data_IF_892259921847
#
_entry.id   IF_892259921847
#
_cell.length_a   1.000
_cell.length_b   1.000
_cell.length_c   1.000
_cell.angle_alpha   90.00
_cell.angle_beta   90.00
_cell.angle_gamma   90.00
#
_symmetry.space_group_name_H-M   'P 1'
#
loop_
_entity.id
_entity.type
_entity.pdbx_description
1 polymer ?
#
# COMPACT_ATOMS: atom_id res chain seq x y z
N UNK A 1 -12.86 12.24 -11.98
CA UNK A 1 -11.55 11.57 -12.93
C UNK A 1 -11.89 10.23 -12.97
N UNK A 2 -11.82 9.80 -14.08
CA UNK A 2 -11.48 8.47 -14.78
C UNK A 2 -10.22 7.50 -14.67
N UNK A 3 -10.59 6.33 -14.42
CA UNK A 3 -9.46 5.30 -13.75
C UNK A 3 -8.37 5.34 -15.21
N UNK A 4 -9.35 5.63 -15.73
CA UNK A 4 -8.22 5.75 -17.82
C UNK A 4 -7.64 6.72 -17.55
N UNK A 5 -7.57 7.93 -17.14
CA UNK A 5 -6.94 8.94 -16.73
C UNK A 5 -5.55 8.93 -16.27
N UNK A 6 -6.01 8.68 -14.79
CA UNK A 6 -4.62 7.91 -13.92
C UNK A 6 -3.67 7.39 -14.62
N UNK A 7 -4.03 6.17 -15.21
CA UNK A 7 -3.10 5.28 -15.90
C UNK A 7 -2.43 6.25 -17.25
N UNK A 8 -3.37 7.05 -17.97
CA UNK A 8 -2.56 8.07 -19.13
C UNK A 8 -1.22 8.94 -18.84
N UNK A 9 -1.76 9.47 -17.37
CA UNK A 9 -1.15 10.49 -16.80
C UNK A 9 0.51 9.61 -16.34
N UNK A 10 0.25 7.83 -16.03
CA UNK A 10 1.34 7.61 -14.79
C UNK A 10 2.62 8.26 -15.28
N UNK A 11 3.42 8.06 -16.93
CA UNK A 11 4.64 8.39 -16.98
C UNK A 11 4.85 10.08 -16.38
N UNK A 12 3.88 10.82 -16.68
CA UNK A 12 4.29 12.26 -16.44
C UNK A 12 4.47 12.06 -14.78
N UNK A 13 3.01 11.30 -13.84
CA UNK A 13 3.74 11.58 -12.10
C UNK A 13 4.74 10.71 -12.10
N UNK A 14 5.29 9.63 -12.58
CA UNK A 14 6.97 9.24 -12.38
C UNK A 14 7.83 10.15 -12.51
N UNK A 15 8.00 10.99 -13.78
CA UNK A 15 9.07 11.92 -14.11
C UNK A 15 8.90 13.12 -13.10
N UNK A 16 7.53 13.53 -12.53
CA UNK A 16 7.80 14.77 -11.73
C UNK A 16 8.10 14.35 -10.19
N UNK A 17 7.93 13.03 -9.90
CA UNK A 17 8.40 13.06 -8.32
C UNK A 17 10.09 12.83 -8.65
N UNK A 18 10.55 12.14 -9.86
CA UNK A 18 11.73 12.12 -10.02
C UNK A 18 12.81 13.11 -10.13
N UNK A 19 12.01 14.35 -10.72
CA UNK A 19 12.71 15.89 -11.06
C UNK A 19 12.51 16.92 -9.78
N UNK A 20 11.83 16.34 -8.81
CA UNK A 20 11.10 17.26 -7.53
C UNK A 20 10.42 16.63 -6.52
N UNK A 21 11.37 17.08 -4.97
CA UNK A 21 10.39 16.16 -4.12
C UNK A 21 9.45 17.02 -3.61
N UNK A 22 9.03 18.19 -3.61
CA UNK A 22 7.69 18.28 -3.83
C UNK A 22 6.46 17.74 -4.17
N UNK A 23 7.13 17.68 -5.69
CA UNK A 23 5.82 17.00 -6.02
C UNK A 23 6.32 15.15 -5.43
N UNK A 24 6.87 14.83 -5.30
CA UNK A 24 7.02 13.49 -4.53
C UNK A 24 5.67 13.52 -3.40
N UNK A 25 6.38 14.37 -2.44
CA UNK A 25 5.21 15.06 -1.39
C UNK A 25 4.10 15.00 -1.91
N UNK A 26 3.23 15.46 -2.73
CA UNK A 26 2.09 15.61 -3.18
C UNK A 26 1.57 14.70 -3.76
N UNK A 27 2.44 14.04 -4.21
CA UNK A 27 1.58 12.52 -5.10
C UNK A 27 1.35 11.55 -4.04
N UNK A 28 2.35 11.64 -2.76
CA UNK A 28 2.01 10.87 -1.55
C UNK A 28 0.49 11.23 -0.83
N UNK A 29 0.25 12.34 -1.02
CA UNK A 29 -0.95 12.97 -0.24
C UNK A 29 -2.16 12.42 -0.85
N UNK A 30 -1.71 12.77 -1.96
CA UNK A 30 -2.56 12.33 -3.15
C UNK A 30 -3.14 10.84 -2.92
N UNK A 31 -2.03 9.94 -3.21
CA UNK A 31 -2.67 8.51 -3.17
C UNK A 31 -3.21 8.06 -1.33
N UNK A 32 -2.70 8.86 -0.54
CA UNK A 32 -3.12 8.55 0.98
C UNK A 32 -4.56 8.71 0.28
N UNK A 33 -5.22 10.09 0.17
CA UNK A 33 -6.43 10.30 0.00
C UNK A 33 -7.10 8.77 -0.93
N UNK A 34 -6.86 8.58 -1.84
CA UNK A 34 -7.33 7.46 -2.77
C UNK A 34 -7.16 6.52 -2.05
N UNK A 35 -6.14 6.10 -1.06
CA UNK A 35 -6.43 5.09 0.18
C UNK A 35 -7.48 4.91 1.07
N UNK A 36 -7.66 6.21 1.25
CA UNK A 36 -8.97 6.48 2.30
C UNK A 36 -10.30 5.31 2.51
N UNK A 37 -10.84 5.48 3.89
CA UNK A 37 -12.62 5.06 3.56
C UNK A 37 -12.88 6.12 2.42
N UNK A 38 -13.17 7.21 2.26
CA UNK A 38 -13.65 8.01 1.56
C UNK A 38 -14.05 7.54 0.39
N UNK A 39 -12.95 6.95 -0.32
CA UNK A 39 -12.99 5.93 -1.66
C UNK A 39 -13.60 4.14 -1.30
N UNK A 40 -14.00 3.82 -0.10
CA UNK A 40 -14.70 2.89 -0.24
C UNK A 40 -14.95 2.07 -1.15
N UNK A 41 -16.25 2.98 -1.99
CA UNK A 41 -17.27 3.06 -2.73
C UNK A 41 -16.68 2.43 -4.01
N UNK A 42 -15.52 2.81 -4.33
CA UNK A 42 -14.66 2.86 -5.45
C UNK A 42 -13.31 2.20 -5.16
N UNK A 43 -13.76 0.84 -5.43
CA UNK A 43 -12.26 0.45 -5.44
C UNK A 43 -11.19 0.46 -6.33
N UNK A 44 -11.88 0.90 -7.62
CA UNK A 44 -10.66 0.98 -8.60
C UNK A 44 -9.68 2.21 -8.56
N UNK A 45 -10.31 3.00 -7.50
CA UNK A 45 -9.41 4.44 -6.99
C UNK A 45 -8.52 3.70 -6.27
N UNK A 46 -8.88 3.04 -5.54
CA UNK A 46 -7.72 2.55 -4.38
C UNK A 46 -6.81 1.56 -4.79
N UNK A 47 -7.54 0.63 -5.95
CA UNK A 47 -6.41 -0.24 -6.75
C UNK A 47 -5.29 0.41 -7.43
N UNK A 48 -5.96 1.94 -8.12
CA UNK A 48 -5.07 2.26 -8.66
C UNK A 48 -3.61 3.56 -7.93
N UNK A 49 -3.94 3.52 -6.79
CA UNK A 49 -3.09 3.96 -5.68
C UNK A 49 -2.43 3.06 -5.02
N UNK A 50 -2.69 1.83 -4.80
CA UNK A 50 -1.50 0.84 -4.84
C UNK A 50 -0.66 0.62 -5.61
N UNK A 51 -1.13 0.66 -7.33
CA UNK A 51 -0.21 0.36 -8.21
C UNK A 51 0.69 1.83 -8.26
N UNK A 52 0.28 2.77 -7.74
CA UNK A 52 1.19 3.80 -7.92
C UNK A 52 2.22 3.98 -6.89
N UNK A 53 2.03 3.25 -5.68
CA UNK A 53 2.65 3.27 -4.71
C UNK A 53 3.95 2.04 -5.28
N UNK A 54 3.17 1.07 -6.02
CA UNK A 54 4.84 0.18 -6.24
C UNK A 54 5.59 0.80 -7.42
N UNK A 55 4.90 1.68 -8.36
CA UNK A 55 5.63 2.18 -9.36
C UNK A 55 6.78 3.22 -8.53
N UNK A 56 6.19 3.95 -7.32
CA UNK A 56 6.75 5.67 -7.15
C UNK A 56 7.73 5.01 -6.40
N UNK A 57 7.43 3.93 -5.39
CA UNK A 57 8.75 2.81 -4.67
C UNK A 57 9.64 2.91 -5.13
N UNK A 58 9.87 2.50 -6.44
CA UNK A 58 10.97 2.15 -7.52
C UNK A 58 11.77 3.37 -8.06
N UNK A 59 10.81 4.44 -8.67
CA UNK A 59 11.01 5.51 -9.41
C UNK A 59 9.87 6.39 -9.24
N UNK A 60 10.78 7.38 -8.09
CA UNK A 60 12.14 7.70 -8.14
C UNK A 60 12.72 7.29 -6.87
N UNK A 61 11.90 5.97 -5.98
CA UNK A 61 12.16 5.14 -4.78
C UNK A 61 12.36 5.71 -3.69
N UNK A 62 13.52 6.54 -3.05
CA UNK A 62 12.96 6.74 -1.82
C UNK A 62 12.55 8.55 -1.56
N UNK A 63 13.07 9.25 -2.62
CA UNK A 63 12.39 10.53 -2.88
C UNK A 63 10.75 10.50 -2.59
N UNK A 64 10.46 9.53 -2.96
CA UNK A 64 9.23 9.35 -2.52
C UNK A 64 8.33 8.28 -1.36
N UNK A 65 9.39 7.22 -1.20
CA UNK A 65 9.23 6.43 -0.05
C UNK A 65 9.24 7.08 1.10
N UNK A 66 10.24 8.06 1.33
CA UNK A 66 10.38 9.10 2.72
C UNK A 66 9.20 9.87 2.84
N UNK A 67 7.83 10.47 1.91
CA UNK A 67 7.18 10.71 2.68
C UNK A 67 5.76 9.19 3.32
N UNK A 68 5.78 8.22 3.61
CA UNK A 68 5.30 6.91 4.18
C UNK A 68 5.48 7.39 5.51
N UNK A 69 4.81 8.96 6.18
CA UNK A 69 4.56 9.22 7.21
C UNK A 69 3.50 8.38 8.35
N UNK A 70 3.79 8.41 9.51
CA UNK A 70 2.81 7.71 10.14
C UNK A 70 1.48 7.76 9.99
N UNK A 71 0.39 9.32 9.20
CA UNK A 71 -0.58 9.64 8.41
C UNK A 71 -0.87 8.41 7.75
N UNK A 72 0.37 7.81 6.54
CA UNK A 72 0.25 7.34 5.60
C UNK A 72 0.01 5.90 5.65
N UNK A 73 0.79 5.23 7.06
CA UNK A 73 0.74 3.73 7.44
C UNK A 73 -0.58 3.67 8.40
N UNK A 74 -1.13 4.62 8.60
CA UNK A 74 -2.49 4.39 9.98
C UNK A 74 -3.66 3.80 8.34
N UNK A 75 -3.50 5.03 6.97
CA UNK A 75 -4.45 4.81 6.43
C UNK A 75 -4.32 3.36 5.51
N UNK A 76 -2.79 3.15 5.57
CA UNK A 76 -2.82 1.72 5.04
C UNK A 76 -3.54 0.82 5.48
N UNK A 77 -3.18 0.76 6.80
CA UNK A 77 -3.58 -0.19 8.06
C UNK A 77 -4.75 -0.60 8.45
N UNK A 78 -5.86 0.91 8.15
CA UNK A 78 -7.36 0.81 8.24
C UNK A 78 -7.56 0.07 6.81
N UNK A 79 -6.98 0.65 5.70
CA UNK A 79 -7.56 -0.22 4.89
C UNK A 79 -7.23 -1.53 4.51
N UNK A 80 -6.27 -1.95 5.09
CA UNK A 80 -6.23 -3.68 5.60
C UNK A 80 -7.58 -4.05 6.13
N UNK A 81 -7.64 -3.50 7.36
CA UNK A 81 -8.45 -4.13 8.11
C UNK A 81 -9.82 -3.61 8.19
N UNK A 82 -10.48 -2.86 7.54
CA UNK A 82 -12.13 -2.21 7.27
C UNK A 82 -12.24 -2.45 5.59
N UNK A 83 -11.19 -2.40 4.49
CA UNK A 83 -11.16 -2.59 3.46
C UNK A 83 -12.24 -3.94 3.00
N UNK A 84 -13.51 -3.86 2.03
CA UNK A 84 -14.62 -4.69 1.55
C UNK A 84 -13.84 -5.59 0.37
N UNK A 85 -13.34 -5.23 -0.46
CA UNK A 85 -12.89 -5.77 -1.99
C UNK A 85 -11.98 -6.54 -1.68
N UNK A 86 -12.03 -7.92 -2.35
CA UNK A 86 -10.91 -8.46 -2.35
C UNK A 86 -9.43 -8.58 -3.11
N UNK A 87 -9.99 -8.06 -4.43
CA UNK A 87 -9.21 -7.61 -5.18
C UNK A 87 -8.16 -6.49 -4.95
N UNK A 88 -8.89 -5.52 -4.15
CA UNK A 88 -8.06 -4.00 -3.56
C UNK A 88 -6.94 -4.83 -2.48
N UNK A 89 -7.73 -5.68 -1.50
CA UNK A 89 -6.53 -6.50 -0.24
C UNK A 89 -5.84 -6.97 -0.75
N UNK A 90 -5.91 -7.78 -1.74
CA UNK A 90 -4.84 -9.07 -2.16
C UNK A 90 -3.71 -7.84 -3.39
N UNK A 91 -3.66 -7.54 -3.45
CA UNK A 91 -2.57 -6.25 -4.30
C UNK A 91 -2.33 -5.94 -3.13
N UNK A 92 -2.78 -5.25 -1.94
CA UNK A 92 -2.05 -4.24 -1.00
C UNK A 92 -1.50 -5.28 -0.02
N UNK A 93 -1.71 -6.49 0.10
CA UNK A 93 -0.68 -7.31 0.88
C UNK A 93 0.38 -7.52 0.04
N UNK A 94 -0.21 -7.77 -0.75
CA UNK A 94 1.16 -8.79 -2.15
C UNK A 94 2.45 -7.29 -1.87
N UNK A 95 1.68 -6.31 -1.98
CA UNK A 95 2.55 -4.70 -2.22
C UNK A 95 3.07 -4.86 -1.17
N UNK A 96 2.61 -4.72 0.21
CA UNK A 96 3.81 -4.74 1.23
C UNK A 96 4.69 -6.15 1.85
N UNK A 97 4.11 -7.24 1.44
CA UNK A 97 4.91 -8.41 1.49
C UNK A 97 5.91 -8.15 0.49
N UNK A 98 6.03 -7.75 -0.75
CA UNK A 98 6.63 -7.43 -1.43
C UNK A 98 7.93 -6.16 -1.02
N UNK A 99 7.75 -4.92 -0.49
CA UNK A 99 8.38 -4.21 0.18
C UNK A 99 9.27 -4.95 1.20
N UNK A 100 8.51 -5.37 1.92
CA UNK A 100 9.17 -6.03 3.18
C UNK A 100 10.71 -7.20 2.70
N UNK A 101 9.60 -7.80 2.01
CA UNK A 101 11.28 -9.18 1.12
C UNK A 101 12.53 -7.99 0.89
N UNK A 102 12.02 -7.37 -0.37
CA UNK A 102 12.64 -6.48 -1.37
C UNK A 102 13.35 -5.02 -0.87
N UNK A 103 12.66 -4.34 -0.36
CA UNK A 103 12.98 -2.87 0.44
C UNK A 103 13.33 -2.24 1.57
N UNK A 104 13.64 -3.98 2.59
CA UNK A 104 13.28 -3.76 4.24
C UNK A 104 14.55 -2.84 4.21
N UNK A 105 15.26 -2.85 3.70
CA UNK A 105 16.67 -1.27 4.58
C UNK A 105 16.19 -0.19 3.96
N UNK A 106 14.79 0.30 2.97
CA UNK A 106 14.35 1.50 2.81
C UNK A 106 13.87 2.03 4.02
N UNK A 107 14.74 3.51 4.76
CA UNK A 107 14.48 4.09 5.99
C UNK A 107 12.82 4.41 5.86
N UNK A 108 12.39 5.12 4.72
CA UNK A 108 11.47 6.05 4.05
C UNK A 108 10.08 4.54 4.39
N UNK A 109 10.16 3.42 4.05
CA UNK A 109 9.57 2.26 4.17
C UNK A 109 9.14 1.29 5.70
N UNK A 110 10.13 2.20 6.63
CA UNK A 110 10.13 1.21 8.15
C UNK A 110 9.29 1.20 8.61
N UNK A 111 8.50 2.25 8.95
CA UNK A 111 6.95 2.53 9.48
C UNK A 111 5.96 1.51 8.77
N UNK A 112 6.17 1.50 7.22
CA UNK A 112 5.05 0.41 6.98
C UNK A 112 5.41 -0.97 6.53
N UNK A 113 6.97 -0.88 6.82
CA UNK A 113 7.36 -2.33 6.79
C UNK A 113 6.94 -2.92 8.29
N UNK A 114 7.07 -2.37 9.28
CA UNK A 114 6.49 -2.53 10.58
C UNK A 114 5.07 -2.90 10.99
N UNK A 115 3.98 -2.13 10.62
CA UNK A 115 3.18 -2.21 10.56
C UNK A 115 2.56 -3.32 10.07
N UNK A 116 3.35 -3.80 8.34
CA UNK A 116 3.07 -4.80 8.16
C UNK A 116 2.86 -6.45 8.55
N UNK A 117 4.08 -6.50 9.14
CA UNK A 117 4.64 -7.41 10.19
C UNK A 117 3.69 -7.54 11.20
N UNK A 118 3.70 -6.71 11.70
CA UNK A 118 2.60 -7.23 13.14
C UNK A 118 1.15 -7.42 12.21
N UNK A 119 0.55 -6.55 11.40
CA UNK A 119 -0.64 -7.04 11.30
C UNK A 119 -0.68 -8.27 10.64
N UNK A 120 0.25 -8.62 9.38
CA UNK A 120 0.58 -9.64 9.21
C UNK A 120 -0.11 -11.15 10.48
N UNK A 121 1.35 -10.94 11.28
CA UNK A 121 1.05 -11.67 12.18
C UNK A 121 -0.21 -11.71 12.99
N UNK A 122 -1.16 -10.73 13.05
CA UNK A 122 -2.33 -10.51 13.72
C UNK A 122 -2.67 -11.46 12.85
N UNK A 123 -2.86 -11.43 11.88
CA UNK A 123 -3.77 -12.27 10.59
C UNK A 123 -3.16 -13.78 10.28
N UNK A 124 -2.40 -14.30 10.66
CA UNK A 124 -2.11 -15.54 10.76
C UNK A 124 -2.67 -16.12 11.97
N UNK A 125 -2.11 -15.20 13.40
CA UNK A 125 -3.28 -15.77 14.63
C UNK A 125 -4.53 -16.02 14.68
N UNK A 126 -5.18 -15.36 13.72
CA UNK A 126 -6.94 -15.48 13.64
C UNK A 126 -6.94 -16.67 13.14
N UNK A 127 -6.39 -16.92 11.99
CA UNK A 127 -6.68 -17.63 10.75
C UNK A 127 -6.47 -19.16 11.13
N UNK A 128 -5.53 -19.18 12.18
CA UNK A 128 -4.75 -20.68 12.59
C UNK A 128 -4.62 -20.96 13.70
N UNK A 129 -5.24 -19.64 15.03
CA UNK A 129 -5.77 -20.51 16.06
C UNK A 129 -6.63 -21.11 16.00
N UNK A 130 -7.84 -20.90 16.04
CA UNK A 130 -9.01 -22.09 15.74
C UNK A 130 -8.44 -22.91 15.29
N UNK A 131 -9.07 -24.21 16.55
CA UNK A 131 -9.05 -24.79 15.49
C UNK A 131 -8.75 -26.16 14.35
N UNK A 132 -8.77 -25.70 14.05
CA UNK A 132 -8.70 -26.45 13.30
C UNK A 132 -7.48 -26.29 13.15
N UNK A 133 -7.32 -26.52 13.32
CA UNK A 133 -6.94 -26.93 13.62
C UNK A 133 -6.41 -27.62 13.07
N UNK A 134 -6.10 -28.05 12.67
CA UNK A 134 -6.35 -28.42 12.19
C UNK A 134 -5.55 -28.92 11.69
N UNK A 135 -6.16 -29.23 11.71
CA UNK A 135 -5.96 -29.29 10.90
C UNK A 135 -5.32 -29.00 10.10
N UNK A 136 -5.69 -29.04 9.96
CA UNK A 136 -5.91 -29.24 9.39
C UNK A 136 -4.94 -28.88 8.23
N UNK A 137 -5.17 -28.78 8.52
CA UNK A 137 -4.90 -28.63 8.12
C UNK A 137 -3.95 -28.81 7.70
N UNK A 138 -3.74 -28.65 7.61
CA UNK A 138 -3.70 -28.79 7.89
C UNK A 138 -3.18 -28.83 7.08
N UNK A 139 -3.58 -28.68 7.23
CA UNK A 139 -3.40 -28.82 6.90
C UNK A 139 -3.31 -28.57 6.28
#
# INVERSE_FOLDING_TARGET
>A
MEQGEEVLYLPTIVESCESSPAAAEKAAYVIRKYLSKDNSSKPYVQYNGIMLIRILADNPGKTFTRNMDAKFVQTVKELLRVGRDPSVKQILMETLDTFQRTKADDEGLALLNEMWKKEHERMVKIHVCPPFSSPIHLV
#
